data_IF_258778784118
#
_entry.id   IF_258778784118
#
_cell.length_a   1.000
_cell.length_b   1.000
_cell.length_c   1.000
_cell.angle_alpha   90.00
_cell.angle_beta   90.00
_cell.angle_gamma   90.00
#
_symmetry.space_group_name_H-M   'P 1'
#
loop_
_entity.id
_entity.type
_entity.pdbx_description
1 polymer ?
#
# COMPACT_ATOMS: atom_id res chain seq x y z
N UNK A 1 3.17 1.00 2.80
CA UNK A 1 2.66 1.57 3.98
C UNK A 1 3.38 2.89 4.46
N UNK A 2 2.37 3.53 4.17
CA UNK A 2 2.63 5.39 4.35
C UNK A 2 1.59 5.97 5.41
N UNK A 3 2.47 7.06 6.07
CA UNK A 3 1.54 7.57 7.54
C UNK A 3 1.40 8.85 6.73
N UNK A 4 -0.35 9.74 6.69
CA UNK A 4 -0.43 10.48 5.77
C UNK A 4 0.46 11.75 6.90
N UNK A 5 0.53 11.91 8.07
CA UNK A 5 1.19 12.62 8.68
C UNK A 5 2.65 13.00 8.98
N UNK A 6 3.12 12.12 7.86
CA UNK A 6 4.63 12.38 7.30
C UNK A 6 4.80 12.80 6.11
N UNK A 7 5.64 13.56 5.71
CA UNK A 7 6.41 14.19 4.22
C UNK A 7 6.76 12.54 3.30
N UNK A 8 6.23 12.33 2.12
CA UNK A 8 6.55 11.22 1.34
C UNK A 8 8.01 10.76 1.28
N UNK A 9 9.50 11.90 2.00
CA UNK A 9 10.31 11.31 1.98
C UNK A 9 10.71 11.56 3.21
N UNK A 10 10.36 11.59 4.18
CA UNK A 10 10.30 11.54 5.45
C UNK A 10 10.81 9.98 6.12
N UNK A 11 12.37 10.05 6.58
CA UNK A 11 13.20 8.98 6.77
C UNK A 11 12.31 7.65 7.79
N UNK A 12 11.32 8.62 8.35
CA UNK A 12 10.62 7.68 9.29
C UNK A 12 8.97 6.72 8.57
N UNK A 13 9.22 7.47 7.20
CA UNK A 13 8.25 6.75 6.83
C UNK A 13 8.02 5.28 6.53
N UNK A 14 7.47 4.07 6.76
CA UNK A 14 7.74 2.72 6.78
C UNK A 14 7.82 2.28 4.73
N UNK A 15 7.55 3.62 4.26
CA UNK A 15 7.73 3.05 2.71
C UNK A 15 7.64 1.19 2.06
N UNK A 16 8.54 0.92 1.74
CA UNK A 16 8.31 -0.34 0.80
C UNK A 16 9.20 -1.52 1.71
N UNK A 17 10.13 -0.77 2.87
CA UNK A 17 10.86 -1.73 3.44
C UNK A 17 10.20 -1.62 4.75
N UNK A 18 9.14 -2.30 5.09
CA UNK A 18 8.17 -2.19 6.44
C UNK A 18 8.60 -3.33 7.13
N UNK A 19 9.63 -4.26 6.86
CA UNK A 19 10.09 -5.53 7.92
C UNK A 19 11.77 -5.16 7.94
N UNK A 20 12.12 -4.05 7.32
CA UNK A 20 13.65 -3.75 7.29
C UNK A 20 13.47 -2.24 7.14
N UNK A 21 12.86 -1.73 8.29
CA UNK A 21 12.57 -0.68 8.34
C UNK A 21 14.06 0.28 9.27
N UNK A 22 14.76 1.55 7.76
CA UNK A 22 15.89 2.13 8.29
C UNK A 22 17.11 1.55 7.97
N UNK A 23 17.35 0.18 6.91
CA UNK A 23 17.90 -0.89 6.84
C UNK A 23 18.33 -1.22 7.75
N UNK A 24 17.81 -1.79 8.65
CA UNK A 24 17.20 -2.60 10.13
C UNK A 24 17.73 -3.47 9.07
N UNK A 25 18.33 -4.96 10.40
CA UNK A 25 18.09 -6.49 9.56
C UNK A 25 16.48 -6.64 9.89
N UNK A 26 16.10 -7.78 9.01
CA UNK A 26 14.52 -8.23 8.76
C UNK A 26 13.89 -8.59 10.33
N UNK A 27 12.79 -7.53 10.72
CA UNK A 27 12.06 -8.22 12.10
C UNK A 27 11.20 -9.40 12.03
N UNK A 28 10.93 -10.05 13.25
CA UNK A 28 10.22 -11.05 13.71
C UNK A 28 8.66 -9.82 13.46
N UNK A 29 7.56 -10.28 13.79
CA UNK A 29 6.17 -9.94 14.09
C UNK A 29 6.19 -9.22 15.36
N UNK A 30 6.66 -9.62 16.29
CA UNK A 30 6.81 -9.24 17.38
C UNK A 30 7.53 -8.14 17.53
N UNK A 31 8.74 -8.20 16.69
CA UNK A 31 9.54 -7.14 16.45
C UNK A 31 9.16 -5.60 15.93
N UNK A 32 8.29 -5.92 14.80
CA UNK A 32 7.44 -5.03 14.33
C UNK A 32 6.76 -4.06 14.82
N UNK A 33 5.81 -5.21 15.42
CA UNK A 33 4.82 -4.76 16.39
C UNK A 33 5.47 -3.49 17.59
N UNK A 34 6.66 -4.18 17.99
CA UNK A 34 6.96 -3.46 19.22
C UNK A 34 7.90 -1.95 18.58
N UNK A 35 8.26 -1.83 17.41
CA UNK A 35 8.93 -1.35 16.32
C UNK A 35 7.82 0.11 15.86
N UNK A 36 6.56 -0.65 15.54
CA UNK A 36 5.70 0.46 14.78
C UNK A 36 4.87 1.19 15.88
N UNK A 37 4.54 0.32 16.94
CA UNK A 37 4.04 1.04 18.73
C UNK A 37 4.74 1.91 19.07
N UNK A 38 5.76 1.85 18.82
CA UNK A 38 6.65 3.15 19.08
C UNK A 38 6.54 4.41 18.62
N UNK A 39 6.96 4.21 16.86
CA UNK A 39 7.16 5.06 16.36
C UNK A 39 5.81 6.20 16.70
N UNK A 40 4.75 5.44 16.04
CA UNK A 40 3.52 5.99 16.50
C UNK A 40 2.61 6.79 17.61
N UNK A 41 3.57 5.77 18.62
CA UNK A 41 3.45 6.63 19.98
C UNK A 41 4.27 8.24 19.87
N UNK A 42 5.51 8.13 18.91
CA UNK A 42 6.15 9.59 18.87
C UNK A 42 5.57 10.14 17.98
N UNK A 43 4.48 10.02 16.85
CA UNK A 43 3.49 10.67 16.24
C UNK A 43 1.89 11.19 17.12
N UNK A 44 2.05 11.02 18.16
CA UNK A 44 1.17 10.99 18.92
C UNK A 44 0.22 10.52 19.07
N UNK A 45 0.43 9.02 19.36
CA UNK A 45 -0.43 7.79 19.48
C UNK A 45 -1.29 7.34 18.19
N UNK A 46 -1.68 8.16 17.52
CA UNK A 46 -2.36 7.73 16.12
C UNK A 46 -1.77 8.17 15.37
N UNK A 47 -2.35 7.58 13.87
CA UNK A 47 -1.93 8.04 12.25
C UNK A 47 -2.63 7.51 11.21
N UNK A 48 -2.80 8.22 10.40
CA UNK A 48 -3.74 7.44 9.26
C UNK A 48 -2.67 6.94 8.40
N UNK A 49 -3.33 5.60 7.94
CA UNK A 49 -2.35 4.84 7.12
C UNK A 49 -2.63 4.58 5.54
N UNK A 50 -1.67 4.52 4.78
CA UNK A 50 -2.54 3.73 3.19
C UNK A 50 -1.99 2.98 2.43
N UNK A 51 -1.61 1.92 2.04
CA UNK A 51 -0.99 1.18 0.92
C UNK A 51 -1.02 1.97 -0.33
N UNK A 52 0.10 1.76 -0.71
CA UNK A 52 0.28 2.56 -2.29
C UNK A 52 0.80 0.76 -3.21
N UNK A 53 -0.30 0.45 -4.02
CA UNK A 53 -0.15 -0.99 -4.81
C UNK A 53 0.73 -0.09 -6.13
N UNK A 54 1.42 -1.08 -7.14
CA UNK A 54 2.09 -0.80 -7.88
C UNK A 54 1.41 -2.31 -8.65
N UNK A 55 1.30 -2.23 -9.98
CA UNK A 55 0.65 -3.31 -10.64
C UNK A 55 2.17 -3.13 -11.85
N UNK A 56 2.90 -4.16 -11.71
CA UNK A 56 3.45 -4.48 -13.65
C UNK A 56 3.62 -5.66 -14.42
N UNK A 57 3.10 -5.13 -15.64
CA UNK A 57 2.83 -6.47 -16.98
C UNK A 57 3.55 -6.63 -17.91
N UNK A 58 4.45 -7.66 -17.79
CA UNK A 58 5.12 -7.90 -18.98
C UNK A 58 4.44 -8.77 -19.82
N UNK A 59 3.83 -8.26 -20.94
CA UNK A 59 3.07 -8.97 -22.60
C UNK A 59 4.24 -9.13 -23.64
N UNK A 60 4.90 -9.88 -24.41
CA UNK A 60 5.37 -10.08 -25.63
C UNK A 60 6.15 -8.64 -25.89
N UNK A 61 7.37 -8.67 -24.52
CA UNK A 61 8.35 -7.10 -24.83
C UNK A 61 8.05 -6.39 -24.31
N UNK A 62 6.64 -5.97 -24.13
CA UNK A 62 6.62 -4.39 -23.56
C UNK A 62 6.36 -4.77 -22.14
N UNK A 63 6.57 -3.72 -20.74
CA UNK A 63 6.23 -3.89 -19.56
C UNK A 63 5.18 -2.50 -19.29
N UNK A 64 4.77 -2.86 -19.44
CA UNK A 64 2.66 -1.55 -18.61
C UNK A 64 2.90 -1.77 -16.80
N UNK A 65 2.94 -0.42 -16.90
CA UNK A 65 3.12 -0.48 -15.13
C UNK A 65 1.75 0.98 -14.86
N UNK A 66 1.00 0.21 -13.90
CA UNK A 66 -0.31 1.14 -13.03
C UNK A 66 0.28 1.36 -11.52
N UNK A 67 -0.21 2.68 -11.35
CA UNK A 67 -0.78 3.19 -9.69
C UNK A 67 -1.69 3.92 -10.05
N UNK A 68 -2.52 3.98 -8.97
CA UNK A 68 -3.47 4.69 -8.28
C UNK A 68 -3.45 5.32 -7.37
N UNK A 69 -2.26 6.12 -6.88
CA UNK A 69 -2.08 6.76 -5.91
C UNK A 69 -3.48 7.91 -5.08
N UNK A 70 -3.99 8.00 -5.87
CA UNK A 70 -5.09 8.82 -5.43
C UNK A 70 -6.30 8.09 -5.20
N UNK A 71 -6.34 7.40 -6.16
CA UNK A 71 -7.47 6.18 -5.21
C UNK A 71 -6.60 5.58 -3.80
N UNK A 72 -5.91 5.13 -3.77
CA UNK A 72 -5.18 4.62 -2.44
C UNK A 72 -5.56 5.53 -1.28
N UNK A 73 -5.19 6.41 -1.54
CA UNK A 73 -4.99 7.29 -0.37
C UNK A 73 -6.19 8.33 -0.01
N UNK A 74 -7.59 7.59 -1.00
CA UNK A 74 -8.80 8.35 -0.47
C UNK A 74 -9.76 7.27 0.07
N UNK A 75 -9.61 6.19 -0.36
CA UNK A 75 -10.39 4.95 -0.19
C UNK A 75 -9.73 3.82 0.94
N UNK A 76 -8.66 3.23 0.34
CA UNK A 76 -7.85 2.29 0.94
C UNK A 76 -7.07 2.91 2.44
N UNK A 77 -7.81 4.48 3.04
CA UNK A 77 -7.24 4.50 4.15
C UNK A 77 -7.65 3.91 5.53
N UNK A 78 -7.18 3.06 6.53
CA UNK A 78 -7.43 3.00 7.76
C UNK A 78 -5.95 3.81 9.23
N UNK A 79 -7.15 3.47 10.42
CA UNK A 79 -6.09 4.49 11.21
C UNK A 79 -4.96 3.04 12.16
N UNK A 80 -3.45 3.74 12.34
CA UNK A 80 -2.81 2.58 12.95
C UNK A 80 -2.34 3.38 14.39
N UNK A 81 -2.67 2.39 15.61
CA UNK A 81 -2.10 3.31 16.76
C UNK A 81 -1.02 2.80 17.58
N UNK A 82 -0.53 3.17 18.61
CA UNK A 82 0.60 2.54 19.26
C UNK A 82 0.08 1.72 20.30
N UNK A 83 -1.08 1.43 20.52
CA UNK A 83 -1.00 0.20 21.43
C UNK A 83 -1.91 -0.70 20.73
N UNK A 84 -0.97 -2.02 20.63
CA UNK A 84 -1.36 -3.22 19.86
C UNK A 84 -3.00 -3.94 20.73
N UNK A 85 -3.26 -4.64 19.75
CA UNK A 85 -4.00 -5.62 20.41
C UNK A 85 -3.74 -6.64 20.86
N UNK A 86 -4.76 -7.71 21.79
CA UNK A 86 -4.05 -8.76 22.31
C UNK A 86 -3.96 -10.02 21.56
N UNK A 87 -4.61 -10.11 20.16
CA UNK A 87 -4.59 -10.68 18.76
C UNK A 87 -3.04 -10.23 18.05
N UNK A 88 -3.17 -11.91 17.77
CA UNK A 88 -2.27 -12.02 16.70
C UNK A 88 -2.48 -12.92 15.21
N UNK A 89 -2.41 -12.61 14.55
CA UNK A 89 -1.95 -13.33 12.96
C UNK A 89 -0.94 -13.29 12.51
N UNK A 90 -0.55 -14.46 12.18
CA UNK A 90 1.08 -15.06 12.21
C UNK A 90 1.38 -14.42 10.35
N UNK A 91 2.42 -13.73 10.99
CA UNK A 91 2.78 -13.06 8.92
C UNK A 91 2.23 -11.96 8.90
N UNK A 92 0.91 -11.81 9.70
CA UNK A 92 0.37 -10.39 9.55
C UNK A 92 0.45 -9.38 10.51
N UNK A 93 1.79 -9.04 11.52
CA UNK A 93 1.73 -7.91 12.75
C UNK A 93 1.01 -6.91 12.71
N UNK A 94 1.15 -5.82 11.48
CA UNK A 94 0.56 -4.50 11.72
C UNK A 94 -0.95 -4.56 11.54
N UNK A 95 -1.61 -5.36 11.36
CA UNK A 95 -3.30 -5.85 11.77
C UNK A 95 -3.51 -6.20 13.27
N UNK A 96 -2.54 -6.27 14.22
CA UNK A 96 -2.46 -5.91 15.83
C UNK A 96 -2.40 -4.78 16.33
N UNK A 97 -2.33 -3.40 15.18
CA UNK A 97 -2.24 -2.23 14.99
C UNK A 97 -3.20 -1.38 14.53
N UNK A 98 -2.92 -1.74 13.25
CA UNK A 98 -4.09 -1.36 12.37
C UNK A 98 -5.98 -1.24 12.93
N UNK A 99 -6.57 -0.42 12.62
CA UNK A 99 -8.03 0.04 13.12
C UNK A 99 -8.81 0.55 11.93
N UNK A 100 -9.75 -0.19 11.64
CA UNK A 100 -11.21 0.41 10.77
C UNK A 100 -11.86 1.33 11.05
N UNK A 101 -11.45 2.62 9.83
CA UNK A 101 -12.07 3.79 10.20
C UNK A 101 -13.69 3.56 10.80
N UNK A 102 -14.37 2.64 10.06
CA UNK A 102 -15.50 2.27 10.03
C UNK A 102 -16.50 1.70 11.06
N UNK A 103 -15.56 0.95 11.32
CA UNK A 103 -16.00 -0.39 12.36
C UNK A 103 -15.41 0.31 14.20
N UNK A 104 -14.58 0.92 13.78
CA UNK A 104 -13.13 0.94 15.14
C UNK A 104 -12.69 -0.10 15.78
N UNK A 105 -12.73 -1.43 14.79
CA UNK A 105 -12.17 -2.75 15.21
C UNK A 105 -10.70 -2.56 14.75
N UNK A 106 -9.62 -3.47 15.38
CA UNK A 106 -8.75 -3.50 15.08
C UNK A 106 -9.14 -5.03 13.56
N UNK A 107 -7.86 -4.74 12.79
CA UNK A 107 -7.79 -5.56 11.65
C UNK A 107 -7.84 -7.42 11.79
N UNK A 108 -7.35 -7.79 13.18
CA UNK A 108 -6.70 -8.84 14.19
C UNK A 108 -8.60 -9.08 14.61
N UNK A 109 -9.15 -8.32 15.03
CA UNK A 109 -10.43 -8.65 15.39
C UNK A 109 -11.60 -9.02 14.53
N UNK A 110 -11.38 -8.78 13.25
CA UNK A 110 -12.91 -9.12 12.14
C UNK A 110 -12.25 -10.12 11.00
N UNK A 111 -13.11 -10.34 10.23
CA UNK A 111 -13.25 -10.35 8.85
C UNK A 111 -13.24 -9.06 8.40
N UNK A 112 -12.37 -8.55 7.72
CA UNK A 112 -12.20 -7.35 6.97
C UNK A 112 -13.35 -7.08 6.15
N UNK A 113 -13.91 -5.92 6.83
CA UNK A 113 -15.82 -5.91 7.15
C UNK A 113 -15.85 -5.76 5.10
N UNK A 114 -17.00 -6.00 5.26
CA UNK A 114 -18.21 -5.55 4.14
C UNK A 114 -18.51 -4.13 4.29
N UNK A 115 -17.51 -3.49 4.13
CA UNK A 115 -16.77 -1.36 3.29
C UNK A 115 -18.36 -1.89 2.88
N UNK A 116 -19.69 -0.43 3.04
CA UNK A 116 -20.87 0.19 2.93
C UNK A 116 -20.07 0.72 1.69
N UNK A 117 -18.74 0.80 1.16
CA UNK A 117 -18.10 1.53 0.22
C UNK A 117 -17.79 0.90 -1.05
N UNK A 118 -18.67 -0.18 -1.68
CA UNK A 118 -18.46 -0.81 -2.50
C UNK A 118 -18.29 0.32 -3.62
N UNK A 119 -18.79 1.29 -4.45
CA UNK A 119 -19.00 1.91 -5.11
C UNK A 119 -17.52 2.46 -5.54
N UNK A 120 -16.67 2.84 -4.08
CA UNK A 120 -14.74 3.56 -4.53
C UNK A 120 -13.91 2.12 -4.70
N UNK A 121 -14.30 0.89 -3.77
CA UNK A 121 -13.55 0.06 -3.96
C UNK A 121 -14.07 -0.59 -5.67
N UNK A 122 -15.14 -0.24 -5.72
CA UNK A 122 -15.74 -1.26 -7.25
C UNK A 122 -14.88 -0.21 -8.33
N UNK A 123 -14.72 1.13 -8.55
CA UNK A 123 -13.50 1.66 -9.03
C UNK A 123 -12.67 1.41 -9.07
N UNK A 124 -11.71 1.50 -8.12
CA UNK A 124 -10.58 1.23 -7.63
C UNK A 124 -9.98 -0.23 -8.48
N UNK A 125 -11.19 -1.31 -8.21
CA UNK A 125 -10.85 -2.82 -9.26
C UNK A 125 -11.03 -2.53 -10.55
N UNK A 126 -12.28 -1.78 -10.78
CA UNK A 126 -12.57 -1.38 -12.52
C UNK A 126 -11.27 -0.69 -13.01
N UNK A 127 -10.61 -0.42 -12.52
CA UNK A 127 -9.22 0.35 -12.95
C UNK A 127 -8.02 -0.79 -12.99
N UNK A 128 -7.98 -1.43 -11.89
CA UNK A 128 -6.99 -2.51 -11.88
C UNK A 128 -7.32 -3.40 -13.20
N UNK A 129 -8.81 -3.86 -13.38
CA UNK A 129 -9.14 -4.72 -14.41
C UNK A 129 -9.10 -4.54 -16.33
N UNK A 130 -9.31 -2.85 -16.17
CA UNK A 130 -9.33 -2.00 -17.57
C UNK A 130 -7.75 -2.08 -17.68
N UNK A 131 -7.16 -1.50 -16.69
CA UNK A 131 -5.56 -1.53 -17.06
C UNK A 131 -4.60 -3.39 -17.34
N UNK A 132 -5.25 -4.30 -16.85
CA UNK A 132 -5.42 -5.58 -16.90
C UNK A 132 -5.20 -5.80 -18.54
N UNK A 133 -6.28 -5.52 -18.79
CA UNK A 133 -7.20 -6.15 -20.46
C UNK A 133 -6.48 -5.09 -21.03
N UNK A 134 -5.90 -3.69 -21.30
CA UNK A 134 -5.34 -3.32 -22.13
C UNK A 134 -4.14 -3.60 -22.24
N UNK A 135 -3.28 -4.06 -21.14
CA UNK A 135 -1.57 -4.69 -20.98
C UNK A 135 -1.79 -6.07 -21.58
N UNK A 136 -2.75 -7.18 -21.70
CA UNK A 136 -2.69 -7.90 -21.91
C UNK A 136 -3.37 -8.25 -23.63
N UNK A 137 -4.56 -7.52 -23.66
CA UNK A 137 -5.05 -7.42 -25.14
C UNK A 137 -4.45 -6.33 -26.10
N UNK A 138 -3.25 -6.34 -26.22
CA UNK A 138 -2.67 -5.27 -27.16
C UNK A 138 -3.12 -6.12 -28.72
N UNK A 139 -4.37 -5.03 -29.09
CA UNK A 139 -4.44 -5.64 -30.54
C UNK A 139 -3.38 -5.18 -31.57
N UNK A 140 -3.47 -6.81 -31.76
CA UNK A 140 -2.11 -6.58 -33.52
C UNK A 140 -2.62 -5.64 -34.16
N UNK A 141 -3.37 -4.92 -34.59
CA UNK A 141 -4.26 -4.27 -35.78
C UNK A 141 -4.13 -2.11 -35.58
N UNK A 142 -3.59 -1.77 -34.36
CA UNK A 142 -3.46 -0.67 -34.77
C UNK A 142 -1.92 0.24 -34.01
N UNK A 143 -1.47 0.49 -35.70
CA UNK A 143 -0.46 1.51 -35.83
C UNK A 143 -0.26 2.17 -35.06
N UNK A 144 0.70 2.25 -33.99
CA UNK A 144 0.95 2.71 -32.94
C UNK A 144 1.42 4.45 -33.10
N UNK A 145 0.59 5.43 -32.69
CA UNK A 145 1.23 6.78 -32.82
C UNK A 145 0.44 7.41 -31.59
N UNK A 146 1.03 7.41 -30.47
CA UNK A 146 0.36 7.67 -29.45
C UNK A 146 1.73 7.94 -28.17
N UNK A 147 2.40 8.89 -28.20
CA UNK A 147 3.15 9.00 -27.01
C UNK A 147 2.64 9.20 -25.16
N UNK A 148 2.43 8.21 -24.55
CA UNK A 148 1.97 8.04 -23.74
C UNK A 148 3.42 8.46 -22.63
N UNK A 149 3.09 9.52 -21.65
CA UNK A 149 3.91 9.80 -20.52
C UNK A 149 4.55 8.10 -19.53
N UNK A 150 5.33 7.99 -20.32
CA UNK A 150 6.14 7.05 -19.38
C UNK A 150 6.95 7.83 -18.13
N UNK A 151 6.29 7.75 -16.95
CA UNK A 151 7.83 8.26 -16.06
C UNK A 151 8.60 7.34 -15.75
N UNK A 152 9.80 7.51 -16.63
CA UNK A 152 10.68 6.92 -16.64
C UNK A 152 11.65 7.09 -15.25
N UNK A 153 11.53 5.71 -14.34
CA UNK A 153 12.07 5.63 -12.78
C UNK A 153 13.80 5.45 -13.34
N UNK A 154 14.73 6.52 -13.08
CA UNK A 154 15.97 6.48 -13.49
C UNK A 154 16.31 5.91 -12.83
N UNK A 155 17.51 4.97 -13.66
CA UNK A 155 17.63 3.47 -13.22
C UNK A 155 19.42 3.62 -13.23
N UNK A 156 20.16 4.79 -12.78
CA UNK A 156 21.07 5.02 -12.58
C UNK A 156 21.52 5.34 -10.86
N UNK A 157 21.29 4.43 -10.09
CA UNK A 157 21.81 4.27 -9.04
C UNK A 157 22.00 2.88 -8.35
N UNK A 158 22.96 2.09 -9.50
CA UNK A 158 23.55 0.90 -8.91
C UNK A 158 24.91 0.61 -9.15
N UNK A 159 25.95 1.42 -7.90
CA UNK A 159 27.20 1.34 -8.16
C UNK A 159 27.41 1.27 -6.42
#
# INVERSE_FOLDING_TARGET
LYFKELDLEDSRQPGLNIRTPMNMNRLSDEEMIAYYSKLIAKLGGKVTAYYLDGIAVYNHGVISSFMDNEAAQKTGVFDMVDKASSKRFEGCPLDSLSIDKETGKYFVDGSIGESKDNIIKDQYEKSIVDFLLKSLYVDSNVGVSGTFAVNQVDSTQMD
#
